data_IF_171694071409
#
_entry.id   IF_171694071409
#
_cell.length_a   1.000
_cell.length_b   1.000
_cell.length_c   1.000
_cell.angle_alpha   90.00
_cell.angle_beta   90.00
_cell.angle_gamma   90.00
#
_symmetry.space_group_name_H-M   'P 1'
#
loop_
_entity.id
_entity.type
_entity.pdbx_description
1 polymer ?
#
# COMPACT_ATOMS: atom_id res chain seq x y z
N UNK A 1 19.48 25.70 -31.62
CA UNK A 1 19.55 23.92 -31.25
C UNK A 1 18.53 23.97 -30.10
N UNK A 2 18.24 23.05 -30.27
CA UNK A 2 17.01 22.29 -29.66
C UNK A 2 17.33 21.40 -28.48
N UNK A 3 16.95 21.71 -27.37
CA UNK A 3 17.37 20.98 -26.51
C UNK A 3 16.68 19.87 -26.37
N UNK A 4 17.37 18.81 -25.40
CA UNK A 4 16.96 17.40 -25.03
C UNK A 4 17.53 17.60 -23.92
N UNK A 5 16.51 17.72 -22.53
CA UNK A 5 16.17 17.26 -21.53
C UNK A 5 16.25 15.52 -21.39
N UNK A 6 17.44 14.96 -20.97
CA UNK A 6 16.93 13.37 -20.30
C UNK A 6 16.41 13.36 -19.14
N UNK A 7 15.02 13.18 -20.02
CA UNK A 7 14.02 12.56 -18.83
C UNK A 7 14.85 11.17 -18.53
N UNK A 8 14.96 10.78 -17.00
CA UNK A 8 16.09 10.07 -16.14
C UNK A 8 14.59 9.00 -16.53
N UNK A 9 14.60 7.82 -17.04
CA UNK A 9 13.61 6.75 -17.20
C UNK A 9 14.19 6.31 -16.17
N UNK A 10 13.40 6.30 -15.05
CA UNK A 10 13.49 5.45 -13.52
C UNK A 10 13.37 3.83 -14.30
N UNK A 11 14.97 3.15 -13.99
CA UNK A 11 15.22 2.06 -14.28
C UNK A 11 14.34 0.86 -13.73
N UNK A 12 13.95 -0.24 -14.58
CA UNK A 12 12.44 -1.26 -14.20
C UNK A 12 13.61 -2.14 -13.33
N UNK A 13 13.08 -2.11 -11.85
CA UNK A 13 14.31 -3.00 -10.91
C UNK A 13 13.16 -4.15 -10.45
N UNK A 14 14.03 -5.16 -10.91
CA UNK A 14 14.01 -6.41 -10.70
C UNK A 14 12.87 -7.48 -11.69
N UNK A 15 13.18 -8.63 -12.42
CA UNK A 15 12.79 -9.38 -12.94
C UNK A 15 12.10 -10.67 -13.09
N UNK A 16 11.28 -10.85 -12.78
CA UNK A 16 10.92 -12.73 -12.35
C UNK A 16 9.04 -12.67 -12.80
N UNK A 17 8.53 -11.88 -14.08
CA UNK A 17 7.42 -12.53 -14.61
C UNK A 17 6.30 -11.99 -13.79
N UNK A 18 5.96 -10.81 -13.93
CA UNK A 18 4.11 -10.79 -13.19
C UNK A 18 3.81 -9.34 -14.21
N UNK A 19 2.50 -9.00 -14.12
CA UNK A 19 2.07 -8.06 -15.39
C UNK A 19 2.71 -6.56 -14.29
N UNK A 20 4.27 -6.26 -15.64
CA UNK A 20 4.26 -4.16 -14.74
C UNK A 20 2.90 -3.55 -14.50
N UNK A 21 2.32 -3.67 -13.74
CA UNK A 21 1.44 -2.95 -12.83
C UNK A 21 1.81 -0.81 -13.42
N UNK A 22 0.70 0.30 -13.84
CA UNK A 22 1.26 1.44 -14.07
C UNK A 22 1.14 1.89 -12.45
N UNK A 23 2.58 2.55 -12.76
CA UNK A 23 3.04 3.44 -11.30
C UNK A 23 2.07 4.07 -10.66
N UNK A 24 1.05 4.73 -11.36
CA UNK A 24 -0.32 5.40 -10.69
C UNK A 24 -1.26 4.00 -9.65
N UNK A 25 -1.37 2.90 -10.49
CA UNK A 25 -2.02 1.91 -9.98
C UNK A 25 -1.13 1.61 -8.61
N UNK A 26 0.46 1.37 -8.68
CA UNK A 26 1.12 0.77 -7.51
C UNK A 26 1.18 2.03 -6.68
N UNK A 27 1.60 3.11 -6.65
CA UNK A 27 1.24 4.00 -6.07
C UNK A 27 -0.25 4.29 -5.13
N UNK A 28 -1.17 4.28 -5.55
CA UNK A 28 -2.70 4.11 -4.84
C UNK A 28 -2.79 2.77 -4.36
N UNK A 29 -2.42 1.70 -4.63
CA UNK A 29 -2.03 0.69 -3.61
C UNK A 29 -1.28 0.78 -2.47
N UNK A 30 -0.41 1.15 -2.75
CA UNK A 30 0.92 1.69 -1.50
C UNK A 30 0.64 2.22 -0.53
N UNK A 31 -1.10 3.65 -0.90
CA UNK A 31 -0.97 4.61 -0.18
C UNK A 31 -2.63 3.75 0.71
N UNK A 32 -3.12 2.69 0.20
CA UNK A 32 -4.45 2.05 0.40
C UNK A 32 -3.51 1.18 1.61
N UNK A 33 -2.32 0.46 1.39
CA UNK A 33 -2.23 -0.45 2.42
C UNK A 33 -1.39 0.58 3.83
N UNK A 34 -0.75 1.76 3.35
CA UNK A 34 -0.35 2.78 4.61
C UNK A 34 -1.79 3.19 5.18
N UNK A 35 -2.62 3.46 4.84
CA UNK A 35 -4.02 3.58 5.82
C UNK A 35 -4.58 2.27 6.20
N UNK A 36 -4.55 1.09 5.62
CA UNK A 36 -4.96 0.35 6.89
C UNK A 36 -4.22 0.11 7.69
N UNK A 37 -2.86 -0.06 7.38
CA UNK A 37 -1.85 -0.20 8.54
C UNK A 37 -2.29 0.89 10.03
N UNK A 38 -1.63 2.26 9.66
CA UNK A 38 -2.19 3.53 10.56
C UNK A 38 -3.43 3.21 11.46
N UNK A 39 -4.71 2.77 10.67
CA UNK A 39 -6.43 2.80 11.03
C UNK A 39 -5.73 1.41 11.93
N UNK A 40 -5.19 0.70 11.92
CA UNK A 40 -5.22 -0.11 12.83
C UNK A 40 -3.63 -0.15 13.89
N UNK A 41 -2.75 0.24 13.34
CA UNK A 41 -2.19 0.63 14.62
C UNK A 41 -2.70 1.64 15.74
N UNK A 42 -3.61 2.56 15.09
CA UNK A 42 -4.44 3.53 15.93
C UNK A 42 -5.15 2.90 16.59
N UNK A 43 -6.31 1.55 16.15
CA UNK A 43 -6.98 0.70 16.97
C UNK A 43 -6.53 -0.39 17.87
N UNK A 44 -5.57 -0.48 17.76
CA UNK A 44 -4.63 -1.21 18.55
C UNK A 44 -4.31 -0.70 19.81
N UNK A 45 -3.89 0.71 19.90
CA UNK A 45 -3.22 1.97 20.64
C UNK A 45 -4.45 2.13 21.51
N UNK A 46 -5.44 2.40 20.90
CA UNK A 46 -6.77 2.65 21.75
C UNK A 46 -7.79 1.32 22.31
N UNK A 47 -7.30 0.34 21.84
CA UNK A 47 -8.02 -0.93 22.46
C UNK A 47 -6.49 -1.05 23.76
N UNK A 48 -5.29 -0.87 23.39
CA UNK A 48 -4.35 -0.83 25.09
C UNK A 48 -4.64 0.32 25.93
N UNK A 49 -5.49 1.24 25.29
CA UNK A 49 -5.99 2.26 26.33
C UNK A 49 -7.83 1.81 26.81
N UNK A 50 -7.92 0.92 26.69
CA UNK A 50 -9.36 0.08 26.81
C UNK A 50 -10.68 1.34 26.56
N UNK A 51 -10.32 1.96 25.59
CA UNK A 51 -11.39 2.99 24.85
C UNK A 51 -11.99 1.62 23.83
N UNK A 52 -11.80 0.96 22.96
CA UNK A 52 -12.60 -0.17 22.80
C UNK A 52 -12.50 -1.49 23.67
N UNK A 53 -13.64 -1.78 23.57
CA UNK A 53 -14.09 -2.79 24.27
C UNK A 53 -14.45 -4.05 23.32
N UNK A 54 -14.32 -5.59 24.37
CA UNK A 54 -14.53 -6.63 23.68
C UNK A 54 -12.95 -7.39 23.09
N UNK A 55 -13.36 -7.85 22.06
CA UNK A 55 -11.89 -8.22 20.72
C UNK A 55 -11.75 -7.32 20.07
N UNK A 56 -10.24 -7.04 19.80
CA UNK A 56 -9.87 -6.72 18.79
C UNK A 56 -8.56 -7.18 17.45
N UNK A 57 -9.53 -7.69 16.41
CA UNK A 57 -9.07 -8.49 15.36
C UNK A 57 -7.86 -7.60 14.93
N UNK A 58 -6.57 -7.19 14.59
CA UNK A 58 -5.93 -6.96 14.11
C UNK A 58 -5.18 -7.78 12.69
N UNK A 59 -5.20 -7.28 11.73
CA UNK A 59 -4.69 -7.41 10.44
C UNK A 59 -3.63 -6.84 9.71
N UNK A 60 -3.19 -6.00 10.75
CA UNK A 60 -1.57 -6.03 10.45
C UNK A 60 -0.41 -6.98 9.80
N UNK A 61 0.18 -6.48 8.69
CA UNK A 61 0.92 -7.45 7.76
C UNK A 61 0.03 -8.01 6.32
N UNK A 62 -1.13 -8.26 6.78
CA UNK A 62 -1.99 -8.43 5.63
C UNK A 62 -2.55 -7.36 4.67
N UNK A 63 -2.32 -5.97 4.51
CA UNK A 63 -2.95 -5.41 3.95
C UNK A 63 -2.76 -5.67 2.51
N UNK A 64 -1.88 -5.78 1.72
CA UNK A 64 -1.79 -6.29 0.04
C UNK A 64 -2.70 -7.36 -0.11
N UNK A 65 -3.54 -8.36 0.97
CA UNK A 65 -4.13 -9.40 0.38
C UNK A 65 -5.43 -8.54 0.55
N UNK A 66 -6.16 -7.38 1.09
CA UNK A 66 -7.27 -6.36 1.13
C UNK A 66 -7.11 -5.55 0.10
N UNK A 67 -5.83 -5.07 -0.59
CA UNK A 67 -5.91 -4.12 -1.36
C UNK A 67 -5.87 -5.02 -2.43
N UNK A 68 -5.36 -6.11 -2.54
CA UNK A 68 -5.60 -6.48 -4.07
C UNK A 68 -6.90 -7.27 -4.66
N UNK A 69 -7.91 -7.54 -3.46
CA UNK A 69 -9.01 -8.31 -3.37
C UNK A 69 -10.08 -6.69 -3.67
N UNK A 70 -9.82 -5.84 -3.18
CA UNK A 70 -10.50 -4.70 -3.13
C UNK A 70 -10.50 -4.01 -4.59
N UNK A 71 -9.22 -4.36 -5.22
CA UNK A 71 -8.90 -3.32 -6.28
C UNK A 71 -8.60 -4.26 -7.51
N UNK A 72 -9.85 -5.81 -7.37
CA UNK A 72 -9.72 -5.97 -8.46
C UNK A 72 -10.70 -5.69 -9.37
N UNK A 73 -10.27 -5.36 -10.37
CA UNK A 73 -10.72 -5.08 -11.86
C UNK A 73 -10.73 -5.63 -13.07
#
# INVERSE_FOLDING_TARGET
MSGKAHKGAAQPLADHNGPILPLETVRTAYRDMLLLRRFEEKAGQLYGMGLIGGFCHLYIGQEAVIVGICRWR
#
